data_IF_458230966137
#
_entry.id   IF_458230966137
#
_cell.length_a   1.000
_cell.length_b   1.000
_cell.length_c   1.000
_cell.angle_alpha   90.00
_cell.angle_beta   90.00
_cell.angle_gamma   90.00
#
_symmetry.space_group_name_H-M   'P 1'
#
loop_
_entity.id
_entity.type
_entity.pdbx_description
1 polymer ?
#
# COMPACT_ATOMS: atom_id res chain seq x y z
N UNK A 1 17.56 -36.89 -63.26
CA UNK A 1 16.40 -35.88 -63.20
C UNK A 1 15.63 -36.38 -61.30
N UNK A 2 16.51 -36.96 -60.60
CA UNK A 2 15.85 -37.13 -59.35
C UNK A 2 17.06 -36.88 -58.44
N UNK A 3 17.98 -36.26 -58.79
CA UNK A 3 19.09 -35.21 -57.52
C UNK A 3 18.60 -33.42 -57.63
N UNK A 4 18.19 -32.89 -58.45
CA UNK A 4 17.41 -31.70 -58.83
C UNK A 4 15.56 -31.72 -57.97
N UNK A 5 15.11 -32.63 -57.66
CA UNK A 5 13.67 -32.71 -56.82
C UNK A 5 14.13 -32.94 -55.58
N UNK A 6 15.18 -33.85 -54.98
CA UNK A 6 15.33 -33.67 -53.78
C UNK A 6 16.15 -32.81 -52.62
N UNK A 7 17.03 -32.32 -53.75
CA UNK A 7 17.54 -30.47 -53.05
C UNK A 7 16.35 -29.65 -53.35
N UNK A 8 14.81 -29.63 -54.02
CA UNK A 8 13.97 -28.73 -53.76
C UNK A 8 13.01 -28.80 -52.71
N UNK A 9 13.15 -29.93 -52.72
CA UNK A 9 12.33 -30.51 -51.47
C UNK A 9 12.69 -30.31 -50.05
N UNK A 10 14.11 -30.40 -50.03
CA UNK A 10 15.07 -29.91 -48.76
C UNK A 10 15.17 -28.90 -48.12
N UNK A 11 15.25 -27.99 -49.27
CA UNK A 11 15.13 -26.33 -49.41
C UNK A 11 13.48 -25.52 -48.39
N UNK A 12 12.72 -26.31 -49.48
CA UNK A 12 11.16 -26.01 -48.95
C UNK A 12 10.91 -26.46 -47.49
N UNK A 13 11.19 -27.79 -47.09
CA UNK A 13 10.56 -27.95 -45.89
C UNK A 13 11.56 -27.19 -44.58
N UNK A 14 12.96 -26.83 -45.26
CA UNK A 14 13.50 -25.77 -44.53
C UNK A 14 13.33 -24.27 -43.98
N UNK A 15 12.88 -23.90 -44.96
CA UNK A 15 12.39 -22.57 -45.32
C UNK A 15 11.07 -22.38 -44.51
N UNK A 16 9.99 -23.62 -44.73
CA UNK A 16 8.50 -23.72 -44.16
C UNK A 16 8.57 -23.98 -42.66
N UNK A 17 9.90 -25.12 -42.07
CA UNK A 17 10.22 -25.06 -40.75
C UNK A 17 10.56 -23.59 -39.96
N UNK A 18 11.76 -22.60 -40.71
CA UNK A 18 12.25 -21.63 -40.14
C UNK A 18 11.09 -20.68 -40.27
N UNK A 19 10.28 -20.26 -41.23
CA UNK A 19 8.82 -19.73 -40.86
C UNK A 19 7.45 -19.79 -39.93
N UNK A 20 7.83 -21.28 -39.40
CA UNK A 20 6.75 -21.66 -38.13
C UNK A 20 7.76 -21.21 -37.00
N UNK A 21 9.18 -21.56 -37.06
CA UNK A 21 9.93 -20.95 -35.80
C UNK A 21 9.64 -19.55 -35.29
N UNK A 22 9.92 -19.00 -36.44
CA UNK A 22 9.66 -17.31 -35.89
C UNK A 22 8.05 -16.81 -36.07
N UNK A 23 7.28 -17.77 -36.40
CA UNK A 23 5.69 -17.04 -35.84
C UNK A 23 5.82 -17.29 -34.60
N UNK A 24 5.87 -18.97 -34.33
CA UNK A 24 5.81 -19.19 -32.85
C UNK A 24 6.70 -18.11 -31.72
N UNK A 25 7.61 -18.29 -31.75
CA UNK A 25 8.58 -17.34 -31.38
C UNK A 25 7.81 -15.66 -31.03
N UNK A 26 7.28 -15.34 -32.15
CA UNK A 26 6.88 -13.50 -31.99
C UNK A 26 5.23 -13.80 -31.49
N UNK A 27 4.37 -14.85 -31.09
CA UNK A 27 2.95 -15.06 -31.06
C UNK A 27 3.68 -15.22 -29.44
N UNK A 28 4.49 -16.03 -28.85
CA UNK A 28 5.11 -16.52 -27.79
C UNK A 28 5.40 -14.88 -27.07
N UNK A 29 6.32 -14.00 -27.84
CA UNK A 29 7.00 -12.38 -27.55
C UNK A 29 5.60 -11.96 -27.33
N UNK A 30 4.01 -11.60 -28.30
CA UNK A 30 3.40 -10.84 -28.14
C UNK A 30 2.18 -11.21 -26.63
N UNK A 31 2.31 -12.17 -26.23
CA UNK A 31 1.85 -13.04 -25.13
C UNK A 31 2.73 -12.24 -23.64
N UNK A 32 4.29 -12.60 -23.91
CA UNK A 32 4.87 -12.15 -22.82
C UNK A 32 4.55 -10.99 -22.98
N UNK A 33 4.75 -9.76 -23.55
CA UNK A 33 4.51 -8.50 -23.83
C UNK A 33 3.32 -8.12 -23.00
N UNK A 34 1.69 -8.98 -24.03
CA UNK A 34 0.89 -8.80 -23.13
C UNK A 34 0.46 -8.74 -21.48
N UNK A 35 0.88 -9.72 -21.12
CA UNK A 35 1.32 -10.37 -20.02
C UNK A 35 1.88 -9.35 -18.86
N UNK A 36 3.09 -8.78 -19.26
CA UNK A 36 3.89 -7.87 -18.73
C UNK A 36 3.17 -6.74 -18.33
N UNK A 37 2.39 -6.11 -19.71
CA UNK A 37 1.74 -4.60 -19.06
C UNK A 37 0.70 -5.40 -18.30
N UNK A 38 -0.30 -6.43 -18.56
CA UNK A 38 -1.00 -6.54 -17.39
C UNK A 38 -0.56 -6.68 -16.24
N UNK A 39 0.32 -7.25 -15.35
CA UNK A 39 1.00 -6.90 -14.47
C UNK A 39 1.71 -5.80 -13.87
N UNK A 40 2.37 -4.94 -14.76
CA UNK A 40 2.48 -3.38 -14.59
C UNK A 40 0.94 -2.53 -14.32
N UNK A 41 0.02 -2.82 -15.02
CA UNK A 41 -1.05 -2.11 -14.48
C UNK A 41 -1.24 -2.61 -13.57
N UNK A 42 -1.72 -3.82 -12.42
CA UNK A 42 -2.35 -4.58 -11.50
C UNK A 42 -1.17 -3.62 -10.29
N UNK A 43 -0.29 -3.93 -10.54
CA UNK A 43 0.94 -3.58 -9.63
C UNK A 43 0.61 -1.53 -9.95
N UNK A 44 0.70 -1.13 -10.27
CA UNK A 44 -0.03 0.32 -10.08
C UNK A 44 -1.20 0.91 -9.65
N UNK A 45 -2.29 -0.03 -9.93
CA UNK A 45 -3.35 -0.30 -9.29
C UNK A 45 -3.17 -0.35 -7.99
N UNK A 46 -2.93 -1.36 -7.16
CA UNK A 46 -2.70 -2.15 -6.00
C UNK A 46 -1.48 -0.64 -5.24
N UNK A 47 -0.30 -0.39 -6.13
CA UNK A 47 0.19 0.78 -5.49
C UNK A 47 0.26 1.82 -4.88
N UNK A 48 -0.61 2.22 -6.11
CA UNK A 48 -1.57 3.75 -5.92
C UNK A 48 -3.06 4.29 -5.79
N UNK A 49 -3.94 3.08 -5.85
CA UNK A 49 -5.10 3.54 -6.10
C UNK A 49 -6.05 2.77 -4.39
N UNK A 50 -5.83 1.59 -4.17
CA UNK A 50 -6.10 0.86 -3.34
C UNK A 50 -5.53 -0.39 -2.60
N UNK A 51 -5.77 -0.64 -1.34
CA UNK A 51 -4.78 -1.47 -1.10
C UNK A 51 -5.98 -2.37 0.16
N UNK A 52 -5.80 -3.49 -0.07
CA UNK A 52 -6.99 -4.86 1.11
C UNK A 52 -5.86 -4.80 1.98
N UNK A 53 -6.23 -4.33 3.63
CA UNK A 53 -5.91 -4.36 5.20
C UNK A 53 -6.90 -5.52 5.51
N UNK A 54 -6.31 -6.29 6.91
CA UNK A 54 -7.51 -6.92 7.41
C UNK A 54 -7.22 -6.22 8.85
N UNK A 55 -8.19 -6.00 9.58
CA UNK A 55 -8.49 -5.58 11.46
C UNK A 55 -7.80 -6.65 12.10
N UNK A 56 -6.56 -6.03 12.92
CA UNK A 56 -6.49 -7.17 13.90
C UNK A 56 -6.94 -6.19 15.11
N UNK A 57 -7.00 -6.81 15.86
CA UNK A 57 -7.77 -6.12 17.17
C UNK A 57 -9.43 -5.37 17.14
N UNK A 58 -9.71 -4.90 18.59
CA UNK A 58 -11.51 -5.21 18.53
C UNK A 58 -11.95 -3.31 19.13
N UNK A 59 -10.41 -2.35 18.79
CA UNK A 59 -10.91 -1.09 19.32
C UNK A 59 -11.46 -0.31 18.47
N UNK A 60 -12.01 -0.44 17.27
CA UNK A 60 -12.81 0.11 16.44
C UNK A 60 -14.00 -0.98 16.65
N UNK A 61 -14.74 -1.49 17.33
CA UNK A 61 -15.76 -2.31 17.80
C UNK A 61 -16.88 -1.24 18.10
N UNK A 62 -18.44 -0.98 17.99
CA UNK A 62 -18.65 -2.16 16.75
C UNK A 62 -18.73 -2.26 15.75
N UNK A 63 -18.11 -1.26 14.80
CA UNK A 63 -18.13 -0.50 13.62
C UNK A 63 -17.16 -1.56 12.89
N UNK A 64 -16.13 -2.03 13.72
CA UNK A 64 -15.35 -3.07 12.83
C UNK A 64 -15.11 -4.24 13.43
N UNK A 65 -14.82 -5.39 12.83
CA UNK A 65 -14.87 -6.85 14.10
C UNK A 65 -12.97 -7.17 13.64
N UNK A 66 -12.85 -8.08 14.63
CA UNK A 66 -11.44 -8.37 14.54
C UNK A 66 -11.71 -9.71 12.86
N UNK A 67 -10.50 -9.48 12.29
CA UNK A 67 -10.65 -10.49 10.90
C UNK A 67 -10.96 -9.82 9.89
N UNK A 68 -11.96 -8.67 9.97
CA UNK A 68 -12.63 -8.06 9.13
C UNK A 68 -11.57 -7.07 7.59
N UNK A 69 -12.00 -7.72 6.33
CA UNK A 69 -11.00 -6.80 5.26
C UNK A 69 -11.22 -5.29 4.57
N UNK A 70 -10.74 -4.48 4.99
CA UNK A 70 -11.21 -3.37 4.48
C UNK A 70 -10.40 -2.90 3.38
N UNK A 71 -11.08 -2.49 2.10
CA UNK A 71 -10.77 -1.92 1.03
C UNK A 71 -10.34 -0.27 1.27
N UNK A 72 -8.94 -0.05 1.26
CA UNK A 72 -8.20 1.23 1.76
C UNK A 72 -8.25 2.06 0.05
N UNK A 73 -8.63 2.77 -0.06
CA UNK A 73 -8.33 4.22 -0.93
C UNK A 73 -7.10 5.02 -0.69
N UNK A 74 -6.41 4.91 -1.51
CA UNK A 74 -5.07 6.00 -1.77
C UNK A 74 -5.12 7.33 -1.76
N UNK A 75 -6.03 7.19 -3.20
CA UNK A 75 -5.93 8.59 -4.44
C UNK A 75 -7.22 9.33 -4.34
N UNK A 76 -7.12 10.30 -4.17
CA UNK A 76 -7.81 11.96 -4.22
C UNK A 76 -8.72 11.32 -3.05
N UNK A 77 -8.37 11.26 -1.65
CA UNK A 77 -9.43 11.29 -0.60
C UNK A 77 -9.10 12.11 0.47
N UNK A 78 -9.82 13.29 0.68
CA UNK A 78 -9.96 14.60 1.68
C UNK A 78 -10.27 14.17 2.99
N UNK A 79 -9.70 13.99 4.14
CA UNK A 79 -10.27 13.35 5.23
C UNK A 79 -11.21 14.37 5.77
N UNK A 80 -12.39 13.54 6.55
CA UNK A 80 -13.53 14.69 7.27
C UNK A 80 -13.31 13.56 8.38
N UNK A 81 -13.65 14.36 9.46
CA UNK A 81 -14.42 14.14 10.87
C UNK A 81 -15.21 12.99 10.81
N UNK A 82 -15.08 12.43 11.56
CA UNK A 82 -16.24 10.74 11.71
C UNK A 82 -15.37 9.72 10.42
N UNK A 83 -14.55 9.82 9.75
CA UNK A 83 -14.07 9.04 8.90
C UNK A 83 -12.77 7.63 9.16
N UNK A 84 -13.05 6.85 9.11
CA UNK A 84 -12.23 5.81 9.31
C UNK A 84 -10.89 5.73 8.44
N UNK A 85 -9.75 5.96 8.73
CA UNK A 85 -8.38 6.26 8.47
C UNK A 85 -7.38 4.85 8.97
N UNK A 86 -6.55 4.78 7.91
CA UNK A 86 -5.48 3.83 8.64
C UNK A 86 -4.05 5.02 8.69
N UNK A 87 -3.66 4.78 9.91
CA UNK A 87 -2.32 5.15 10.38
C UNK A 87 -1.06 4.64 10.33
N UNK A 88 -0.38 5.07 10.23
CA UNK A 88 1.26 4.37 9.89
C UNK A 88 2.02 5.15 11.25
N UNK A 89 1.56 4.49 12.36
CA UNK A 89 2.06 4.73 13.89
C UNK A 89 3.91 5.55 13.41
N UNK A 90 4.59 4.27 12.62
CA UNK A 90 6.07 4.78 12.85
C UNK A 90 6.79 5.18 11.76
N UNK A 91 5.74 5.95 10.71
CA UNK A 91 6.03 7.04 10.02
C UNK A 91 7.12 7.80 9.89
N UNK A 92 6.94 8.61 11.01
CA UNK A 92 8.15 9.57 12.04
C UNK A 92 9.65 9.19 12.40
N UNK A 93 9.33 7.89 12.68
CA UNK A 93 10.21 7.32 13.12
C UNK A 93 11.35 6.55 11.94
N UNK A 94 10.24 6.46 10.83
CA UNK A 94 11.13 5.74 9.36
C UNK A 94 11.72 6.80 8.84
N UNK A 95 11.08 7.96 8.50
CA UNK A 95 11.99 9.19 8.17
C UNK A 95 13.02 9.94 8.80
N UNK A 96 13.00 9.92 9.65
CA UNK A 96 14.30 10.05 10.75
C UNK A 96 15.47 8.78 10.43
N UNK A 97 14.70 7.82 9.98
CA UNK A 97 15.79 6.41 9.59
C UNK A 97 16.71 6.82 8.76
N UNK A 98 15.68 6.96 7.67
CA UNK A 98 16.11 7.50 6.47
C UNK A 98 16.94 8.78 5.93
N UNK A 99 16.61 9.86 6.94
CA UNK A 99 17.46 11.27 7.00
C UNK A 99 18.84 10.41 7.68
N UNK A 100 18.99 9.92 8.83
CA UNK A 100 20.33 9.44 9.25
C UNK A 100 21.00 8.67 8.18
N UNK A 101 20.27 7.72 7.22
CA UNK A 101 21.21 7.19 6.27
C UNK A 101 21.59 8.15 4.78
N UNK A 102 20.93 8.72 4.83
CA UNK A 102 21.75 9.90 4.16
C UNK A 102 22.43 10.49 4.53
N UNK A 103 22.67 11.46 5.55
CA UNK A 103 24.00 11.52 6.21
C UNK A 103 25.00 10.69 5.84
N UNK A 104 24.56 9.51 6.56
CA UNK A 104 25.58 8.57 6.66
C UNK A 104 26.24 8.30 5.15
N UNK A 105 25.75 8.57 4.09
CA UNK A 105 26.08 8.69 2.72
C UNK A 105 26.42 10.15 2.20
N UNK A 106 26.99 10.82 2.72
CA UNK A 106 27.25 12.81 2.28
C UNK A 106 25.86 13.01 1.83
N UNK A 107 25.17 12.74 1.47
CA UNK A 107 23.33 12.98 0.23
C UNK A 107 22.30 13.90 1.74
N UNK A 108 22.37 14.97 1.04
CA UNK A 108 20.87 15.64 1.22
C UNK A 108 19.64 14.85 1.53
N UNK A 109 18.88 13.98 0.46
CA UNK A 109 18.00 12.50 0.92
C UNK A 109 18.52 11.67 -0.27
N UNK A 110 17.75 10.33 0.31
CA UNK A 110 17.56 9.30 -0.27
C UNK A 110 16.78 9.53 -1.36
N UNK A 111 17.06 8.58 -2.87
CA UNK A 111 16.49 8.47 -3.83
C UNK A 111 14.85 7.54 -3.39
N UNK A 112 14.06 7.70 -4.22
CA UNK A 112 12.74 6.61 -3.80
C UNK A 112 13.23 5.39 -3.69
N UNK A 113 14.30 4.75 -5.00
CA UNK A 113 14.46 3.90 -5.27
C UNK A 113 15.69 3.28 -4.11
N UNK A 114 16.42 3.95 -3.46
CA UNK A 114 17.50 4.15 -2.47
C UNK A 114 16.31 3.23 -1.02
N UNK A 115 15.46 4.50 -0.64
CA UNK A 115 14.45 4.00 0.34
C UNK A 115 13.61 2.54 -0.02
N UNK A 116 13.58 2.33 -0.88
CA UNK A 116 12.78 0.72 -1.20
C UNK A 116 13.71 -0.20 -1.14
N UNK A 117 15.42 -0.21 -0.93
CA UNK A 117 16.15 -1.15 -0.85
C UNK A 117 16.48 -0.81 0.51
N UNK A 118 16.52 0.15 1.20
CA UNK A 118 16.59 0.26 2.57
C UNK A 118 16.41 -0.31 3.61
N UNK A 119 14.56 -0.47 3.03
CA UNK A 119 13.45 -1.22 3.33
C UNK A 119 13.69 -2.34 4.20
N UNK A 120 14.51 -3.15 3.22
CA UNK A 120 14.76 -4.74 3.47
C UNK A 120 15.60 -5.02 4.86
N UNK A 121 16.70 -4.05 5.15
CA UNK A 121 17.67 -3.79 6.12
C UNK A 121 16.87 -3.17 6.95
N UNK A 122 15.92 -2.29 6.98
CA UNK A 122 15.87 -2.07 8.36
C UNK A 122 14.94 -2.62 9.47
N UNK A 123 14.84 -1.98 10.67
CA UNK A 123 14.84 -2.92 12.06
C UNK A 123 13.42 -2.81 12.27
N UNK A 124 12.81 -4.30 12.71
CA UNK A 124 11.67 -4.48 12.61
C UNK A 124 11.01 -3.42 13.91
N UNK A 125 11.34 -2.70 14.40
CA UNK A 125 10.36 -1.40 14.88
C UNK A 125 10.27 -0.28 14.37
N UNK A 126 10.81 -0.34 12.95
CA UNK A 126 10.86 0.79 12.37
C UNK A 126 9.81 0.32 10.97
N UNK A 127 9.36 -0.84 11.03
CA UNK A 127 8.73 -1.55 9.70
C UNK A 127 6.68 -0.89 9.90
N UNK A 128 6.83 -0.70 8.93
CA UNK A 128 4.92 0.21 8.73
C UNK A 128 4.11 -0.66 9.51
N UNK A 129 3.45 -0.31 10.73
CA UNK A 129 2.88 -0.36 11.39
C UNK A 129 1.19 0.35 11.83
N UNK A 130 0.10 -0.35 11.00
CA UNK A 130 -0.56 0.13 10.44
C UNK A 130 -1.80 0.30 12.03
N UNK A 131 -2.40 1.51 12.10
CA UNK A 131 -3.79 1.02 13.07
C UNK A 131 -4.88 1.93 12.43
N UNK A 132 -6.06 1.40 12.67
CA UNK A 132 -7.12 1.61 11.77
C UNK A 132 -7.98 2.56 12.82
N UNK A 133 -8.00 3.91 12.95
CA UNK A 133 -9.01 4.71 13.72
C UNK A 133 -9.59 5.93 12.78
N UNK A 134 -11.04 6.29 13.96
CA UNK A 134 -11.81 7.12 13.42
C UNK A 134 -10.95 8.75 13.61
N UNK A 135 -11.43 9.45 12.44
CA UNK A 135 -11.35 11.17 12.85
C UNK A 135 -12.02 11.48 13.74
N UNK A 136 -11.78 11.93 15.05
CA UNK A 136 -12.97 12.28 16.21
C UNK A 136 -12.78 14.12 15.76
N UNK A 137 -11.66 15.00 15.69
CA UNK A 137 -11.18 16.71 14.99
C UNK A 137 -10.29 16.84 14.11
N UNK A 138 -10.33 17.71 13.75
CA UNK A 138 -9.99 17.76 12.38
C UNK A 138 -8.48 19.18 12.69
N UNK A 139 -7.77 19.30 12.05
CA UNK A 139 -6.91 20.10 12.22
C UNK A 139 -7.11 21.75 12.57
N UNK A 140 -6.34 21.95 14.00
CA UNK A 140 -7.33 23.53 14.09
C UNK A 140 -8.40 23.29 15.16
N UNK A 141 -9.44 22.35 15.23
CA UNK A 141 -10.36 22.23 16.59
C UNK A 141 -10.14 22.06 17.65
N UNK A 142 -10.61 22.00 18.82
CA UNK A 142 -10.50 21.68 19.83
C UNK A 142 -10.88 20.52 20.31
N UNK A 143 -10.53 19.81 21.72
CA UNK A 143 -11.28 18.94 21.80
C UNK A 143 -11.28 18.77 22.99
N UNK A 144 -12.63 18.49 23.81
CA UNK A 144 -13.06 18.45 25.35
C UNK A 144 -13.37 17.09 25.47
N UNK A 145 -13.28 16.82 26.64
CA UNK A 145 -13.96 15.63 27.24
C UNK A 145 -14.72 15.91 28.94
N UNK A 146 -16.30 15.85 28.03
CA UNK A 146 -16.72 16.00 30.02
C UNK A 146 -17.87 15.21 30.01
N UNK A 147 -18.06 15.04 31.30
CA UNK A 147 -18.03 13.58 31.78
C UNK A 147 -18.83 12.41 30.90
N UNK A 148 -17.53 11.92 30.33
CA UNK A 148 -17.43 11.02 29.46
C UNK A 148 -17.97 11.36 27.90
N UNK A 149 -18.19 12.65 27.53
CA UNK A 149 -18.60 12.83 26.25
C UNK A 149 -17.49 13.59 25.15
N UNK A 150 -17.35 13.48 24.13
CA UNK A 150 -16.48 13.99 23.15
C UNK A 150 -17.08 15.81 23.21
N UNK A 151 -16.99 16.64 23.18
CA UNK A 151 -16.65 17.61 22.53
C UNK A 151 -16.14 18.03 21.59
N UNK A 152 -16.31 18.83 20.38
CA UNK A 152 -15.49 19.92 19.58
C UNK A 152 -15.59 20.85 19.30
N UNK A 153 -14.92 21.65 19.45
CA UNK A 153 -15.45 23.08 19.60
C UNK A 153 -16.29 23.90 20.44
N UNK A 154 -16.56 23.04 21.47
CA UNK A 154 -17.45 23.62 22.24
C UNK A 154 -19.05 23.09 21.78
N UNK A 155 -18.90 21.84 20.85
CA UNK A 155 -20.43 21.43 20.78
C UNK A 155 -19.92 19.87 20.29
N UNK A 156 -21.28 19.16 21.55
CA UNK A 156 -21.20 17.48 21.71
C UNK A 156 -21.22 16.79 19.90
N UNK A 157 -20.12 16.06 20.41
CA UNK A 157 -20.22 14.71 19.69
C UNK A 157 -20.64 14.02 19.70
N UNK A 158 -22.09 13.97 18.06
CA UNK A 158 -22.55 12.60 17.75
C UNK A 158 -21.96 11.45 17.19
N UNK A 159 -22.22 10.38 18.52
CA UNK A 159 -21.00 9.03 18.36
C UNK A 159 -21.97 8.01 17.73
N UNK A 160 -22.63 7.98 17.46
CA UNK A 160 -24.15 6.99 17.64
C UNK A 160 -23.61 5.09 16.94
N UNK A 161 -22.06 5.53 16.64
CA UNK A 161 -21.14 4.01 16.52
C UNK A 161 -20.96 3.59 18.02
N UNK A 162 -20.79 4.61 18.78
CA UNK A 162 -20.52 4.17 20.60
C UNK A 162 -21.46 4.37 21.36
N UNK A 163 -21.63 3.49 22.31
CA UNK A 163 -22.82 3.54 23.47
C UNK A 163 -22.10 3.66 24.53
N UNK A 164 -20.79 3.85 24.77
CA UNK A 164 -19.94 3.92 26.25
C UNK A 164 -19.81 5.33 26.18
N UNK A 165 -19.33 5.40 27.41
CA UNK A 165 -18.06 6.72 28.10
C UNK A 165 -17.00 7.03 27.59
N UNK A 166 -16.19 8.13 27.28
CA UNK A 166 -14.92 7.74 26.82
C UNK A 166 -14.31 8.59 28.05
N UNK A 167 -13.34 7.49 28.54
CA UNK A 167 -12.10 8.22 29.59
C UNK A 167 -10.79 8.38 28.74
N UNK A 168 -10.13 9.56 29.60
CA UNK A 168 -8.93 9.68 29.35
C UNK A 168 -8.12 8.51 30.59
N UNK A 169 -7.16 7.87 30.09
CA UNK A 169 -6.58 6.86 30.99
C UNK A 169 -5.09 7.73 30.99
N UNK A 170 -5.09 9.07 32.21
CA UNK A 170 -3.75 9.40 32.39
C UNK A 170 -2.76 8.05 32.78
N UNK A 171 -1.78 7.91 32.09
CA UNK A 171 -0.72 7.07 32.28
C UNK A 171 -0.10 8.14 33.67
N UNK A 172 -0.12 7.52 34.87
CA UNK A 172 0.82 8.97 35.79
C UNK A 172 2.00 7.93 35.88
N UNK A 173 3.12 8.03 35.07
CA UNK A 173 4.52 8.02 35.44
C UNK A 173 5.13 8.87 37.03
N UNK A 174 5.12 7.80 37.62
CA UNK A 174 5.65 8.48 38.85
C UNK A 174 7.42 8.08 38.27
N UNK A 175 8.08 8.97 38.44
CA UNK A 175 9.61 9.02 38.63
C UNK A 175 9.63 8.73 39.57
#
# INVERSE_FOLDING_TARGET
MSEQEEKNENVTETVAKEDKKTSLAREIWEWVYTLAIAIVIAMLIKGFIFDIVRVDGSSMFPTLVDNDRLIVTKLGYTPKQGDIIILDSEYKNREEYFDRLAESKDKEELSSFEKFFAQGSMPSNLKKKYYVKRIIAMPGQTIDLVDGKVYVDGEMLDEPYYDGLTFIRTRSSSF
#
